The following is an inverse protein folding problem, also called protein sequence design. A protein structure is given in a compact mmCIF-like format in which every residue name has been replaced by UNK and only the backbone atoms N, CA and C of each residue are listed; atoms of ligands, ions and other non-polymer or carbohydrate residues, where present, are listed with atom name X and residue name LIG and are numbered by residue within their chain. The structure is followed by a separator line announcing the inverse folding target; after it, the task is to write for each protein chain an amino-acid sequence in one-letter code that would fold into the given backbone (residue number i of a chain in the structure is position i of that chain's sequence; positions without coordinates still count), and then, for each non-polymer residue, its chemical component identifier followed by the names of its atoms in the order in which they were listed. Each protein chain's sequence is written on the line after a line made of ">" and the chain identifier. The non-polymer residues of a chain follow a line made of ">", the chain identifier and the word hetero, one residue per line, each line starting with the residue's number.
data_IF_337544344056
#
_entry.id   IF_337544344056
#
_cell.length_a   1.000
_cell.length_b   1.000
_cell.length_c   1.000
_cell.angle_alpha   90.00
_cell.angle_beta   90.00
_cell.angle_gamma   90.00
#
_symmetry.space_group_name_H-M   'P 1'
#
loop_
_entity.id
_entity.type
_entity.pdbx_description
1 polymer ?
#
# COMPACT_ATOMS: atom_id res chain seq x y z
N UNK A 1 -1.61 5.45 6.69
CA UNK A 1 -1.09 5.41 5.91
C UNK A 1 -0.54 6.32 5.48
N UNK A 2 -1.20 7.58 5.13
CA UNK A 2 -0.58 9.29 4.91
C UNK A 2 0.47 9.17 5.25
N UNK A 3 0.88 8.96 7.07
CA UNK A 3 1.71 9.34 7.81
C UNK A 3 3.15 8.32 6.89
N UNK A 4 2.89 7.64 6.71
CA UNK A 4 3.85 6.03 6.27
C UNK A 4 4.65 6.91 4.90
N UNK A 5 3.66 7.25 3.99
CA UNK A 5 4.09 7.70 2.56
C UNK A 5 4.57 9.35 2.78
N UNK A 6 4.14 10.19 3.68
CA UNK A 6 4.97 11.29 3.61
C UNK A 6 6.48 11.10 4.72
N UNK A 7 6.76 9.61 5.18
CA UNK A 7 7.88 9.45 6.24
C UNK A 7 8.76 9.22 5.02
N UNK A 8 8.54 8.32 4.36
CA UNK A 8 9.45 7.54 2.73
C UNK A 8 9.48 9.12 1.97
N UNK A 9 9.14 10.25 2.10
CA UNK A 9 8.96 11.32 1.17
C UNK A 9 8.46 10.82 -0.50
N UNK A 10 7.43 10.29 -0.60
CA UNK A 10 7.08 9.62 -1.57
C UNK A 10 5.79 10.78 -1.51
N UNK A 11 5.92 12.06 -3.02
CA UNK A 11 5.08 12.74 -3.74
C UNK A 11 4.28 11.83 -4.44
N UNK A 12 2.60 11.85 -3.73
CA UNK A 12 1.84 11.08 -4.74
C UNK A 12 1.11 11.96 -6.20
N UNK A 13 1.00 13.20 -5.55
CA UNK A 13 0.34 14.00 -6.32
C UNK A 13 0.74 14.11 -7.97
N UNK A 14 -0.95 14.13 -8.33
CA UNK A 14 -0.32 13.84 -9.89
C UNK A 14 -0.46 12.84 -10.58
N UNK A 15 0.03 11.84 -9.41
CA UNK A 15 0.66 10.14 -9.73
C UNK A 15 -1.10 9.77 -10.20
N UNK A 16 -0.56 8.19 -11.41
CA UNK A 16 -1.42 7.17 -11.06
C UNK A 16 -1.37 6.25 -10.34
N UNK A 17 -2.14 5.74 -9.69
CA UNK A 17 -2.04 4.53 -8.09
C UNK A 17 -2.66 3.41 -7.95
N UNK A 18 -2.20 2.46 -8.39
CA UNK A 18 -2.93 1.39 -8.62
C UNK A 18 -2.92 0.63 -7.05
N UNK A 19 -4.11 -0.11 -6.65
CA UNK A 19 -4.40 -0.95 -5.29
C UNK A 19 -4.79 -1.97 -5.61
N UNK A 20 -3.59 -3.31 -5.27
CA UNK A 20 -4.09 -4.81 -5.44
C UNK A 20 -4.95 -4.86 -4.38
N UNK A 21 -6.12 -5.58 -4.00
CA UNK A 21 -7.09 -5.94 -3.11
C UNK A 21 -8.24 -5.22 -3.05
N UNK A 22 -9.46 -5.57 -2.32
CA UNK A 22 -10.45 -4.92 -1.76
C UNK A 22 -10.88 -5.31 -0.31
N UNK A 23 -9.89 -5.30 0.30
CA UNK A 23 -10.12 -5.76 1.75
C UNK A 23 -10.80 -4.19 2.39
N UNK A 24 -11.08 -4.78 4.33
CA UNK A 24 -11.45 -4.04 4.94
C UNK A 24 -10.47 -2.65 4.98
N UNK A 25 -9.34 -2.33 4.56
CA UNK A 25 -8.45 -1.50 4.50
C UNK A 25 -8.04 -0.52 3.60
N UNK A 26 -9.09 -1.02 2.35
CA UNK A 26 -8.63 -0.38 1.20
C UNK A 26 -9.41 1.17 1.38
N UNK A 27 -10.42 1.04 2.07
CA UNK A 27 -10.91 2.58 1.78
C UNK A 27 -10.32 3.42 2.62
N UNK A 28 -9.38 3.28 3.48
CA UNK A 28 -8.76 4.20 4.25
C UNK A 28 -7.80 4.47 3.68
N UNK A 29 -7.18 3.48 3.02
CA UNK A 29 -5.51 4.11 1.90
C UNK A 29 -6.30 4.57 0.75
N UNK A 30 -7.10 4.56 0.35
CA UNK A 30 -7.93 5.13 -1.12
C UNK A 30 -8.28 6.72 -0.19
N UNK A 31 -9.13 6.73 0.98
CA UNK A 31 -9.41 8.14 1.64
C UNK A 31 -7.89 9.13 1.70
N UNK A 32 -6.49 8.36 2.08
CA UNK A 32 -5.38 8.67 2.36
C UNK A 32 -4.48 9.45 1.05
N UNK A 33 -5.05 8.82 0.27
CA UNK A 33 -4.17 8.90 -1.25
C UNK A 33 -4.89 10.44 -1.45
N UNK A 34 -6.33 10.12 -1.16
CA UNK A 34 -7.19 11.66 -1.99
C UNK A 34 -6.15 12.65 -0.92
N UNK A 35 -6.21 12.49 0.25
CA UNK A 35 -5.87 13.40 0.93
C UNK A 35 -4.58 13.74 0.32
N UNK A 36 -3.66 13.11 -0.27
CA UNK A 36 -2.33 13.50 -0.64
C UNK A 36 -2.61 14.17 -2.24
N UNK A 37 -3.81 14.06 -2.59
CA UNK A 37 -4.02 14.95 -3.72
C UNK A 37 -3.38 14.04 -4.93
N UNK A 38 -3.78 12.68 -5.05
CA UNK A 38 -3.12 11.58 -6.02
C UNK A 38 -4.49 12.05 -7.23
N UNK A 39 -4.01 11.82 -8.28
CA UNK A 39 -4.74 12.14 -9.77
C UNK A 39 -5.98 11.14 -9.62
N UNK A 40 -5.27 10.04 -10.14
CA UNK A 40 -6.30 9.23 -10.93
C UNK A 40 -5.42 7.71 -9.50
N UNK A 41 -6.69 6.56 -9.01
CA UNK A 41 -6.48 5.82 -8.05
C UNK A 41 -7.72 4.25 -8.86
N UNK A 42 -6.85 3.53 -8.92
CA UNK A 42 -7.11 2.69 -10.18
C UNK A 42 -7.29 1.16 -8.61
N UNK A 43 -8.41 0.71 -8.51
CA UNK A 43 -8.44 -0.61 -7.62
C UNK A 43 -8.97 -1.60 -8.69
N UNK A 44 -7.94 -3.11 -8.22
CA UNK A 44 -7.47 -4.32 -8.62
C UNK A 44 -8.26 -5.38 -7.80
N UNK A 45 -9.57 -6.14 -8.23
CA UNK A 45 -9.82 -7.11 -7.33
C UNK A 45 -9.71 -8.27 -8.25
N UNK A 46 -9.78 -9.52 -7.45
CA UNK A 46 -9.57 -10.68 -8.21
C UNK A 46 -11.59 -10.84 -7.91
N UNK A 47 -12.06 -10.76 -7.31
CA UNK A 47 -13.61 -10.45 -7.39
C UNK A 47 -13.97 -9.19 -7.28
N UNK A 48 -14.58 -8.91 -8.46
CA UNK A 48 -15.40 -7.81 -9.23
C UNK A 48 -15.71 -6.87 -8.37
N UNK A 49 -17.16 -7.89 -7.47
CA UNK A 49 -18.40 -7.42 -6.91
C UNK A 49 -17.48 -6.41 -5.18
N UNK A 50 -16.63 -7.20 -5.07
CA UNK A 50 -15.78 -6.39 -3.81
C UNK A 50 -15.46 -5.30 -4.08
N UNK A 51 -14.73 -5.07 -5.07
CA UNK A 51 -14.27 -3.89 -5.58
C UNK A 51 -15.28 -2.60 -6.16
N UNK A 52 -16.24 -3.25 -6.42
CA UNK A 52 -17.86 -2.69 -6.41
C UNK A 52 -18.22 -1.83 -5.21
N UNK A 53 -18.32 -2.44 -4.19
CA UNK A 53 -19.18 -2.18 -3.63
C UNK A 53 -18.09 -0.80 -2.65
N UNK A 54 -16.74 -0.99 -3.03
CA UNK A 54 -16.03 0.09 -2.14
C UNK A 54 -16.13 1.53 -3.32
N UNK A 55 -16.09 1.35 -4.78
CA UNK A 55 -16.48 2.09 -5.52
C UNK A 55 -17.65 3.27 -5.52
N UNK A 56 -18.84 2.16 -4.92
CA UNK A 56 -20.12 2.73 -4.68
C UNK A 56 -20.39 3.65 -3.87
N UNK A 57 -19.38 3.61 -2.81
CA UNK A 57 -19.29 4.53 -1.86
C UNK A 57 -17.99 5.38 -2.03
N UNK A 58 -16.71 5.38 -3.00
CA UNK A 58 -15.82 6.37 -3.27
C UNK A 58 -15.89 6.63 -4.97
N UNK A 59 -16.76 6.94 -5.26
CA UNK A 59 -16.95 7.27 -6.55
C UNK A 59 -15.03 7.90 -7.40
N UNK A 60 -14.84 8.55 -7.06
CA UNK A 60 -13.31 8.86 -7.21
C UNK A 60 -12.36 7.49 -7.81
N UNK A 61 -12.42 6.07 -7.80
CA UNK A 61 -11.66 5.48 -8.05
C UNK A 61 -12.34 4.50 -9.38
N UNK A 62 -10.91 4.41 -9.60
CA UNK A 62 -11.45 3.27 -11.44
C UNK A 62 -11.46 1.41 -10.98
N UNK A 63 -11.92 0.83 -11.80
CA UNK A 63 -12.17 -0.24 -11.07
C UNK A 63 -11.23 -0.67 -12.27
N UNK A 64 -10.05 -1.54 -12.46
CA UNK A 64 -9.52 -2.40 -13.81
C UNK A 64 -9.62 -3.75 -13.89
N UNK A 65 -9.50 -4.62 -13.93
CA UNK A 65 -9.58 -6.17 -14.46
C UNK A 65 -8.51 -6.55 -14.00
N UNK A 66 -8.06 -7.91 -13.08
CA UNK A 66 -7.01 -8.84 -13.02
C UNK A 66 -6.15 -8.91 -13.94
N UNK A 67 -4.99 -8.52 -13.58
CA UNK A 67 -3.83 -8.48 -15.07
C UNK A 67 -3.49 -6.89 -15.62
N UNK A 68 -4.62 -6.20 -15.46
CA UNK A 68 -4.25 -5.38 -16.68
C UNK A 68 -3.29 -3.77 -15.79
N UNK A 69 -1.98 -4.48 -16.13
CA UNK A 69 -1.12 -3.56 -15.53
C UNK A 69 -0.43 -2.31 -16.66
N UNK A 70 -1.00 -1.15 -16.30
CA UNK A 70 -0.83 -0.04 -17.09
C UNK A 70 0.41 1.06 -16.48
N UNK A 71 0.65 1.81 -17.08
CA UNK A 71 2.05 2.84 -16.00
C UNK A 71 1.54 3.58 -15.05
N UNK A 72 2.07 3.00 -14.30
CA UNK A 72 1.25 3.05 -12.66
C UNK A 72 2.74 3.65 -12.27
N UNK A 73 2.67 5.14 -11.63
CA UNK A 73 3.59 5.79 -10.60
C UNK A 73 3.77 5.07 -9.29
N UNK A 74 2.57 4.43 -8.19
CA UNK A 74 2.69 3.45 -7.50
C UNK A 74 1.65 2.17 -7.45
N UNK A 75 2.35 0.89 -7.05
CA UNK A 75 1.61 0.16 -6.79
C UNK A 75 1.67 -0.61 -4.95
N UNK A 76 0.23 -0.55 -4.76
CA UNK A 76 0.32 -0.82 -3.53
C UNK A 76 -0.32 -2.47 -3.47
N UNK A 77 0.31 -3.32 -2.58
CA UNK A 77 -0.60 -4.79 -2.01
C UNK A 77 -1.15 -4.32 -1.18
N UNK A 78 -2.21 -4.63 -1.18
CA UNK A 78 -3.31 -4.70 0.12
C UNK A 78 -4.45 -6.01 -0.13
N UNK A 79 -3.67 -6.83 -0.45
CA UNK A 79 -4.43 -8.15 -0.36
C UNK A 79 -3.42 -8.73 1.01
N UNK A 80 -3.92 -10.18 1.12
CA UNK A 80 -2.79 -11.02 2.16
C UNK A 80 -2.34 -11.91 1.40
N UNK A 81 -2.32 -11.81 0.26
CA UNK A 81 -1.23 -12.35 -0.60
C UNK A 81 0.69 -12.14 -0.26
N UNK A 82 1.21 -12.71 0.66
CA UNK A 82 2.75 -12.25 0.79
C UNK A 82 2.65 -12.99 2.22
N UNK A 83 1.94 -13.15 3.28
CA UNK A 83 1.55 -13.75 4.27
C UNK A 83 2.59 -14.75 5.13
N UNK A 84 2.50 -15.70 3.58
CA UNK A 84 2.89 -16.84 3.78
C UNK A 84 3.94 -16.98 2.40
N UNK A 85 5.26 -17.58 2.18
CA UNK A 85 5.84 -17.82 1.61
C UNK A 85 5.61 -18.16 0.18
N UNK A 86 4.72 -19.09 0.51
CA UNK A 86 4.32 -19.25 -1.19
C UNK A 86 3.37 -18.75 -1.70
N UNK A 87 3.14 -17.59 -1.38
CA UNK A 87 2.03 -16.54 -1.87
C UNK A 87 2.32 -16.13 -3.18
N UNK A 88 1.65 -15.97 -3.99
CA UNK A 88 2.06 -15.21 -5.09
C UNK A 88 0.70 -14.26 -5.80
N UNK A 89 1.20 -12.99 -5.94
CA UNK A 89 -0.38 -12.57 -6.76
C UNK A 89 -0.29 -13.01 -7.90
N UNK A 90 0.39 -13.48 -9.00
CA UNK A 90 0.17 -14.24 -10.21
C UNK A 90 0.08 -12.96 -11.38
N UNK A 91 0.46 -11.80 -10.95
CA UNK A 91 0.69 -10.51 -11.35
C UNK A 91 2.20 -10.17 -12.86
N UNK A 92 2.25 -9.86 -13.87
CA UNK A 92 3.49 -9.85 -14.63
C UNK A 92 3.77 -7.98 -14.70
N UNK A 93 4.66 -7.79 -13.49
CA UNK A 93 5.25 -6.47 -13.47
C UNK A 93 6.12 -6.13 -14.25
N UNK A 94 6.57 -6.54 -15.57
CA UNK A 94 8.02 -6.62 -16.53
C UNK A 94 7.58 -5.26 -17.51
N UNK A 95 6.28 -5.07 -17.89
CA UNK A 95 5.95 -3.97 -18.98
C UNK A 95 6.13 -2.70 -18.00
N UNK A 96 6.33 -2.32 -16.98
CA UNK A 96 6.86 -1.20 -16.12
C UNK A 96 8.11 -1.19 -16.58
N UNK A 97 8.03 0.78 -17.38
CA UNK A 97 9.79 0.32 -17.37
C UNK A 97 10.58 2.15 -17.29
N UNK A 98 9.37 2.20 -16.42
CA UNK A 98 10.22 3.76 -15.21
C UNK A 98 10.12 2.98 -14.18
N UNK A 99 11.00 3.74 -13.54
CA UNK A 99 11.45 3.52 -11.73
C UNK A 99 10.28 3.82 -11.11
N UNK A 100 8.93 2.94 -10.25
CA UNK A 100 8.17 3.12 -9.58
C UNK A 100 8.11 2.93 -8.33
N UNK A 101 6.90 3.38 -7.25
CA UNK A 101 7.03 2.94 -5.90
C UNK A 101 6.06 1.31 -5.57
N UNK A 102 6.65 0.60 -5.63
CA UNK A 102 6.04 -0.56 -4.76
C UNK A 102 6.23 -0.63 -3.04
N UNK A 103 4.13 -0.81 -3.04
CA UNK A 103 4.37 0.03 -1.30
C UNK A 103 3.70 -1.36 -0.97
N UNK A 104 3.87 -2.01 -0.27
CA UNK A 104 3.26 -3.74 0.39
C UNK A 104 2.83 -3.02 2.02
N UNK A 105 1.73 -3.53 2.28
CA UNK A 105 0.69 -3.27 3.16
C UNK A 105 1.48 -3.78 4.06
N UNK A 106 1.87 -5.49 4.07
CA UNK A 106 2.42 -6.67 4.78
C UNK A 106 3.86 -5.57 5.31
N UNK A 107 3.82 -6.35 6.58
CA UNK A 107 5.09 -5.65 7.48
C UNK A 107 6.18 -7.02 7.87
N UNK A 108 5.18 -8.25 7.95
CA UNK A 108 5.50 -9.66 8.58
C UNK A 108 5.03 -10.55 7.11
N UNK A 109 6.38 -11.36 6.64
CA UNK A 109 7.21 -10.98 6.40
C UNK A 109 8.07 -9.36 6.21
N UNK A 110 9.29 -8.75 6.63
CA UNK A 110 9.67 -7.76 6.35
C UNK A 110 9.64 -7.62 4.31
N UNK A 111 10.04 -8.34 3.99
CA UNK A 111 9.96 -8.85 2.41
C UNK A 111 9.00 -10.05 1.74
N UNK A 112 8.10 -9.68 0.92
CA UNK A 112 7.15 -10.40 0.40
C UNK A 112 7.66 -10.84 -1.38
N UNK A 113 7.18 -12.07 -1.66
CA UNK A 113 7.52 -12.07 -3.22
C UNK A 113 7.66 -10.70 -3.85
N UNK A 114 6.46 -9.93 -3.75
CA UNK A 114 5.57 -8.94 -4.41
C UNK A 114 7.19 -8.32 -4.28
N UNK A 115 7.28 -7.28 -3.53
CA UNK A 115 8.18 -6.58 -2.64
C UNK A 115 9.89 -7.17 -3.26
N UNK A 116 10.02 -8.26 -3.38
CA UNK A 116 11.44 -8.76 -3.63
C UNK A 116 11.49 -8.93 -5.45
N UNK A 117 10.41 -9.03 -5.99
CA UNK A 117 10.58 -8.89 -7.41
C UNK A 117 10.57 -7.62 -8.09
N UNK A 118 9.90 -6.51 -6.94
CA UNK A 118 10.15 -5.29 -7.68
C UNK A 118 11.30 -4.46 -7.40
N UNK A 119 12.03 -5.56 -6.42
CA UNK A 119 13.26 -4.62 -5.98
C UNK A 119 14.41 -5.06 -7.27
N UNK A 120 14.14 -6.19 -7.24
CA UNK A 120 15.10 -7.16 -8.80
C UNK A 120 14.89 -6.56 -10.10
N UNK A 121 13.51 -5.94 -9.94
CA UNK A 121 13.40 -5.02 -11.01
C UNK A 121 13.93 -3.62 -11.11
N UNK A 122 14.72 -3.05 -9.77
CA UNK A 122 14.93 -1.87 -9.68
C UNK A 122 14.23 -0.97 -9.35
N UNK A 123 12.76 -1.55 -9.35
CA UNK A 123 11.75 -0.78 -8.37
C UNK A 123 12.38 -0.15 -6.99
N UNK A 124 11.43 1.14 -6.41
CA UNK A 124 11.17 1.30 -5.14
C UNK A 124 10.50 0.42 -4.86
N UNK A 125 10.97 0.33 -3.04
CA UNK A 125 10.13 -0.84 -2.64
C UNK A 125 10.26 -0.26 -1.06
N UNK A 126 8.67 -0.20 -0.50
CA UNK A 126 8.44 -0.07 1.11
C UNK A 126 7.40 -0.97 1.22
N UNK A 127 7.68 -1.64 2.57
CA UNK A 127 7.08 -2.34 3.81
C UNK A 127 5.63 -1.51 4.52
N UNK A 128 4.61 -2.20 5.20
CA UNK A 128 4.37 -1.88 5.97
C UNK A 128 4.25 -1.70 7.38
N UNK A 129 5.58 -1.64 7.81
CA UNK A 129 5.95 -1.12 9.00
C UNK A 129 5.45 0.03 9.39
N UNK A 130 6.46 0.81 8.70
CA UNK A 130 5.82 2.04 9.20
C UNK A 130 4.48 2.98 9.64
N UNK A 131 3.43 2.13 8.66
CA UNK A 131 1.99 2.28 8.53
C UNK A 131 1.75 1.91 9.92
N UNK A 132 2.16 0.42 10.36
CA UNK A 132 1.63 0.10 11.87
C UNK A 132 1.75 0.34 12.72
N UNK A 133 3.35 1.25 12.79
CA UNK A 133 3.98 2.17 13.76
C UNK A 133 3.19 3.21 13.83
N UNK A 134 3.08 3.89 12.92
CA UNK A 134 1.95 4.98 12.76
C UNK A 134 0.90 4.91 13.46
N UNK A 135 -0.16 3.63 12.67
CA UNK A 135 -1.41 3.53 13.43
C UNK A 135 -1.47 3.28 15.12
N UNK A 136 -0.67 2.36 15.51
CA UNK A 136 -0.19 1.93 16.74
C UNK A 136 0.01 3.46 17.67
N UNK A 137 0.96 4.06 17.29
CA UNK A 137 1.00 5.56 17.88
C UNK A 137 -0.17 6.18 18.20
N UNK A 138 -0.80 6.59 17.20
CA UNK A 138 -2.34 7.39 16.81
C UNK A 138 -3.46 6.62 17.63
N UNK A 139 -3.42 5.23 18.03
CA UNK A 139 -4.03 4.37 18.70
C UNK A 139 -3.65 4.75 20.31
N UNK A 140 -2.71 5.04 20.56
CA UNK A 140 -2.12 5.03 21.86
C UNK A 140 -2.60 6.31 22.17
N UNK A 141 -2.10 7.05 21.60
CA UNK A 141 -2.34 8.58 21.95
C UNK A 141 -4.01 8.97 21.82
N UNK A 142 -4.34 8.36 21.27
CA UNK A 142 -5.88 8.52 21.47
C UNK A 142 -6.34 7.91 22.86
N UNK A 143 -6.16 6.80 23.20
CA UNK A 143 -6.39 5.55 24.55
C UNK A 143 -5.77 6.55 25.94
N UNK A 144 -4.78 6.95 25.66
CA UNK A 144 -3.82 7.72 26.91
C UNK A 144 -3.76 8.95 27.09
N UNK A 145 -4.22 9.92 25.93
CA UNK A 145 -3.77 11.19 26.09
C UNK A 145 -2.33 11.64 26.15
N UNK A 146 -1.79 11.17 25.93
CA UNK A 146 0.08 10.99 25.50
C UNK A 146 0.31 10.49 24.06
N UNK A 147 1.28 11.64 23.48
CA UNK A 147 1.92 11.35 22.72
C UNK A 147 3.26 10.49 22.43
N UNK A 148 3.31 8.80 22.74
CA UNK A 148 4.93 8.56 22.67
C UNK A 148 5.86 8.97 21.60
N UNK A 149 7.18 8.77 22.22
CA UNK A 149 8.24 9.31 20.96
C UNK A 149 8.59 8.00 20.14
N UNK A 150 8.28 8.28 18.53
CA UNK A 150 8.51 7.11 17.77
C UNK A 150 9.80 7.04 17.34
N UNK A 151 10.91 6.27 18.51
CA UNK A 151 12.61 6.62 17.51
C UNK A 151 13.12 5.34 17.88
N UNK A 152 14.30 4.97 17.32
CA UNK A 152 15.32 4.16 16.69
C UNK A 152 14.65 2.88 17.46
N UNK A 153 14.96 2.77 18.77
CA UNK A 153 14.86 1.43 19.39
C UNK A 153 12.65 1.11 18.86
N UNK A 154 11.97 1.51 19.19
CA UNK A 154 10.76 1.45 18.83
C UNK A 154 10.55 0.56 17.30
N UNK A 155 11.53 1.20 16.46
CA UNK A 155 11.32 0.90 15.00
C UNK A 155 11.64 -0.70 14.84
N UNK A 156 13.03 -0.94 15.61
CA UNK A 156 13.71 -1.95 15.85
C UNK A 156 13.12 -3.02 16.40
N UNK A 157 12.64 -2.84 17.50
CA UNK A 157 11.43 -3.85 18.25
C UNK A 157 10.18 -4.34 17.36
N UNK A 158 9.55 -3.40 16.41
CA UNK A 158 8.89 -4.24 15.42
C UNK A 158 9.39 -4.77 14.57
N UNK A 159 10.94 -4.53 13.79
CA UNK A 159 11.43 -5.80 13.12
C UNK A 159 11.45 -7.49 13.83
N UNK A 160 11.55 -7.39 14.73
CA UNK A 160 12.00 -8.75 15.61
C UNK A 160 10.51 -9.86 15.41
#
# INVERSE_FOLDING_TARGET
>A
FELAIRHIKFDTSNKNVLILGAGGVVPSVISALKNLNTKNIFLMNRTKEKAQKIKEKLEYIEIIDWGDIRDFDMIINATSLGLNKEDDLGLNFESIKKKILFYDLIYNPEETKFLKSARQMMHIVENGKMMFIYQAHQSFTLWHKVMPNIDKETITIVSE
#
